data_IF_556101148990
#
_entry.id   IF_556101148990
#
_cell.length_a   1.000
_cell.length_b   1.000
_cell.length_c   1.000
_cell.angle_alpha   90.00
_cell.angle_beta   90.00
_cell.angle_gamma   90.00
#
_symmetry.space_group_name_H-M   'P 1'
#
loop_
_entity.id
_entity.type
_entity.pdbx_description
1 polymer ?
#
# COMPACT_ATOMS: atom_id res chain seq x y z
N UNK A 1 -9.01 20.01 51.22
CA UNK A 1 -8.59 20.43 49.73
C UNK A 1 -9.91 19.81 48.45
N UNK A 2 -10.56 21.68 48.47
CA UNK A 2 -11.59 21.15 47.26
C UNK A 2 -10.56 22.03 46.05
N UNK A 3 -10.30 21.14 44.96
CA UNK A 3 -9.82 21.14 43.44
C UNK A 3 -11.42 22.07 43.03
N UNK A 4 -10.80 22.98 42.53
CA UNK A 4 -12.12 23.59 41.12
C UNK A 4 -11.80 23.24 40.15
N UNK A 5 -13.06 22.13 39.16
CA UNK A 5 -13.03 21.84 37.56
C UNK A 5 -13.01 23.21 37.12
N UNK A 6 -12.27 23.73 36.30
CA UNK A 6 -12.32 24.61 35.52
C UNK A 6 -13.37 24.06 34.43
N UNK A 7 -14.13 24.84 33.72
CA UNK A 7 -14.70 24.70 33.43
C UNK A 7 -14.69 25.08 31.91
N UNK A 8 -14.01 24.92 30.92
CA UNK A 8 -13.99 25.25 29.48
C UNK A 8 -14.56 25.48 28.70
N UNK A 9 -15.60 26.43 28.82
CA UNK A 9 -17.10 26.96 28.02
C UNK A 9 -16.03 26.74 26.20
N UNK A 10 -17.03 25.96 25.39
CA UNK A 10 -16.04 26.03 23.81
C UNK A 10 -16.52 27.24 23.31
N UNK A 11 -15.90 27.70 22.33
CA UNK A 11 -15.80 28.61 21.77
C UNK A 11 -17.18 28.70 21.34
N UNK A 12 -17.57 29.95 21.53
CA UNK A 12 -19.00 30.35 20.64
C UNK A 12 -18.66 30.95 19.25
N UNK A 13 -19.29 29.86 18.68
CA UNK A 13 -19.23 30.13 16.85
C UNK A 13 -20.05 31.26 16.81
N UNK A 14 -19.40 32.84 16.74
CA UNK A 14 -20.42 33.50 16.27
C UNK A 14 -20.52 33.11 14.45
N UNK A 15 -21.96 32.69 14.18
CA UNK A 15 -22.25 32.49 12.65
C UNK A 15 -22.56 33.85 12.29
N UNK A 16 -22.10 34.14 10.93
CA UNK A 16 -22.44 35.69 10.44
C UNK A 16 -23.65 35.54 10.28
N UNK A 17 -24.21 36.65 10.11
CA UNK A 17 -25.23 37.04 9.60
C UNK A 17 -25.85 37.16 8.24
N UNK A 18 -27.05 35.41 8.60
CA UNK A 18 -27.27 35.61 7.61
C UNK A 18 -27.70 36.99 6.14
N UNK A 19 -27.66 36.83 5.02
CA UNK A 19 -28.63 37.44 4.54
C UNK A 19 -29.53 36.91 4.05
N UNK A 20 -30.56 37.64 4.33
CA UNK A 20 -32.14 36.96 4.41
C UNK A 20 -32.21 37.25 2.44
N UNK A 21 -32.20 36.10 2.04
CA UNK A 21 -32.89 36.23 0.52
C UNK A 21 -32.69 34.58 0.14
N UNK A 22 -33.75 34.12 -0.81
CA UNK A 22 -33.86 32.83 -1.04
C UNK A 22 -32.78 32.41 -1.85
N UNK A 23 -32.02 33.39 -2.87
CA UNK A 23 -30.39 33.24 -3.16
C UNK A 23 -29.58 32.68 -2.22
N UNK A 24 -29.45 33.10 -0.46
CA UNK A 24 -28.61 32.77 0.27
C UNK A 24 -28.76 31.33 0.65
N UNK A 25 -30.17 30.66 0.53
CA UNK A 25 -30.17 29.56 1.10
C UNK A 25 -29.78 28.33 -0.15
N UNK A 26 -30.25 28.82 -1.43
CA UNK A 26 -29.66 28.08 -2.35
C UNK A 26 -27.98 28.06 -2.32
N UNK A 27 -26.96 28.77 -1.95
CA UNK A 27 -25.97 29.07 -1.77
C UNK A 27 -25.58 27.79 -0.68
N UNK A 28 -26.39 28.16 0.53
CA UNK A 28 -25.82 27.29 1.58
C UNK A 28 -26.22 25.79 1.17
N UNK A 29 -27.32 25.66 0.58
CA UNK A 29 -27.63 24.13 0.20
C UNK A 29 -26.27 23.28 -0.48
N UNK A 30 -26.36 24.19 -1.42
CA UNK A 30 -25.14 23.92 -2.72
C UNK A 30 -23.43 23.73 -1.74
N UNK A 31 -23.24 24.66 -0.83
CA UNK A 31 -22.01 24.36 0.12
C UNK A 31 -22.23 22.95 0.70
N UNK A 32 -23.55 22.37 1.09
CA UNK A 32 -23.68 21.36 1.71
C UNK A 32 -23.40 19.96 1.25
N UNK A 33 -23.98 20.24 -0.04
CA UNK A 33 -23.67 19.44 -0.90
C UNK A 33 -22.83 19.24 -1.54
N UNK A 34 -21.68 19.91 -1.40
CA UNK A 34 -20.17 20.07 -1.58
C UNK A 34 -19.17 19.34 -0.69
N UNK A 35 -19.69 20.07 0.85
CA UNK A 35 -19.40 18.94 1.73
C UNK A 35 -19.76 17.35 2.05
N UNK A 36 -20.98 17.15 1.49
CA UNK A 36 -21.36 15.63 1.49
C UNK A 36 -20.63 15.17 0.33
N UNK A 37 -20.29 15.50 -0.66
CA UNK A 37 -19.25 15.07 -1.68
C UNK A 37 -18.01 14.78 -1.10
N UNK A 38 -17.18 15.77 -0.58
CA UNK A 38 -16.03 15.42 0.55
C UNK A 38 -15.75 14.59 1.18
N UNK A 39 -17.01 14.45 2.33
CA UNK A 39 -17.45 13.70 3.01
C UNK A 39 -17.87 11.92 2.82
N UNK A 40 -18.31 12.03 1.25
CA UNK A 40 -18.13 10.56 0.66
C UNK A 40 -16.74 10.05 0.34
N UNK A 41 -16.28 11.14 -0.39
CA UNK A 41 -14.57 10.90 -1.01
C UNK A 41 -13.46 10.49 0.20
N UNK A 42 -13.87 11.46 1.79
CA UNK A 42 -12.86 10.87 2.69
C UNK A 42 -13.49 10.06 3.29
N UNK A 43 -14.82 9.53 3.65
CA UNK A 43 -14.93 8.15 3.79
C UNK A 43 -14.55 6.92 2.77
N UNK A 44 -14.79 7.26 1.65
CA UNK A 44 -14.55 5.87 1.03
C UNK A 44 -12.53 5.65 1.14
N UNK A 45 -11.66 7.04 1.38
CA UNK A 45 -10.46 6.94 1.51
C UNK A 45 -10.03 6.18 2.61
N UNK A 46 -10.91 6.30 3.64
CA UNK A 46 -10.98 5.71 5.07
C UNK A 46 -10.89 4.32 5.23
N UNK A 47 -12.04 3.88 4.79
CA UNK A 47 -12.63 2.40 4.01
C UNK A 47 -11.15 1.74 3.75
N UNK A 48 -10.83 2.19 2.46
CA UNK A 48 -9.61 1.47 1.84
C UNK A 48 -8.11 1.45 2.75
N UNK A 49 -8.19 2.46 3.54
CA UNK A 49 -6.63 2.98 4.24
C UNK A 49 -7.49 1.40 5.41
N UNK A 50 -8.54 1.48 6.42
CA UNK A 50 -8.88 0.75 7.10
C UNK A 50 -8.25 -0.90 6.70
N UNK A 51 -8.94 -1.29 4.96
CA UNK A 51 -8.80 -2.50 4.34
C UNK A 51 -7.97 -3.15 3.99
N UNK A 52 -6.23 -1.82 4.00
CA UNK A 52 -5.11 -2.30 3.70
C UNK A 52 -4.58 -2.58 5.11
N UNK A 53 -5.04 -2.19 6.70
CA UNK A 53 -4.28 -2.17 7.56
C UNK A 53 -4.50 -3.87 8.32
N UNK A 54 -6.11 -4.20 8.16
CA UNK A 54 -6.41 -5.63 8.28
C UNK A 54 -5.59 -6.34 7.60
N UNK A 55 -5.16 -6.37 6.41
CA UNK A 55 -4.40 -7.55 5.63
C UNK A 55 -2.89 -7.52 6.19
N UNK A 56 -2.14 -6.41 6.98
CA UNK A 56 -0.86 -5.95 7.42
C UNK A 56 -0.97 -6.81 9.14
N UNK A 57 -2.15 -6.39 9.35
CA UNK A 57 -2.40 -7.07 10.79
C UNK A 57 -2.69 -8.51 10.86
N UNK A 58 -3.56 -9.19 10.05
CA UNK A 58 -3.44 -10.59 9.76
C UNK A 58 -1.71 -11.48 9.32
N UNK A 59 -0.91 -10.87 9.01
CA UNK A 59 0.50 -11.17 8.63
C UNK A 59 0.99 -11.22 9.91
N UNK A 60 1.19 -10.14 10.70
CA UNK A 60 1.54 -10.06 12.24
C UNK A 60 0.92 -10.78 13.25
N UNK A 61 -0.39 -11.34 13.02
CA UNK A 61 -0.82 -12.52 13.95
C UNK A 61 -0.68 -13.65 13.66
N UNK A 62 0.01 -14.09 12.02
CA UNK A 62 0.66 -15.02 11.66
C UNK A 62 1.88 -15.39 12.06
N UNK A 63 2.50 -14.18 12.07
CA UNK A 63 4.30 -14.28 12.56
C UNK A 63 4.34 -14.67 13.77
N UNK A 64 3.42 -13.93 14.79
CA UNK A 64 3.00 -14.12 16.27
C UNK A 64 2.71 -15.43 16.34
N UNK A 65 2.45 -16.15 15.96
CA UNK A 65 2.06 -17.11 16.45
C UNK A 65 2.94 -18.96 16.07
N UNK A 66 3.82 -18.31 14.70
CA UNK A 66 4.80 -19.15 14.69
C UNK A 66 5.96 -18.97 15.08
N UNK A 67 6.32 -18.00 15.40
CA UNK A 67 7.49 -16.83 16.69
C UNK A 67 8.43 -17.88 16.80
N UNK A 68 7.74 -18.79 18.06
CA UNK A 68 8.31 -20.06 18.85
C UNK A 68 9.36 -20.91 17.72
N UNK A 69 8.81 -21.17 16.33
CA UNK A 69 9.02 -22.36 15.36
C UNK A 69 10.14 -21.73 14.89
N UNK A 70 9.62 -20.50 14.44
CA UNK A 70 10.32 -19.24 13.30
C UNK A 70 10.90 -18.51 13.53
N UNK A 71 11.90 -17.91 14.39
CA UNK A 71 11.90 -16.71 15.11
C UNK A 71 12.22 -15.75 14.43
N UNK A 72 13.25 -16.01 12.95
CA UNK A 72 13.97 -15.46 12.14
C UNK A 72 13.41 -14.99 10.99
N UNK A 73 12.25 -15.52 10.97
CA UNK A 73 11.41 -15.75 9.19
C UNK A 73 11.13 -14.10 8.60
N UNK A 74 10.78 -13.25 9.67
CA UNK A 74 10.08 -11.59 9.17
C UNK A 74 11.72 -11.21 8.63
N UNK A 75 12.75 -11.58 9.75
CA UNK A 75 14.12 -10.51 9.13
C UNK A 75 14.58 -11.34 7.94
N UNK A 76 14.78 -12.74 7.53
CA UNK A 76 15.43 -13.36 6.82
C UNK A 76 14.21 -13.19 5.62
N UNK A 77 13.15 -12.65 5.37
CA UNK A 77 12.50 -12.33 4.53
C UNK A 77 12.20 -11.04 3.69
N UNK A 78 12.54 -10.17 5.24
CA UNK A 78 13.34 -8.10 4.63
C UNK A 78 14.25 -8.26 4.18
N UNK A 79 15.57 -9.55 4.61
CA UNK A 79 17.19 -9.33 3.97
C UNK A 79 16.83 -9.82 3.12
N UNK A 80 16.26 -11.13 2.69
CA UNK A 80 16.04 -11.97 1.10
C UNK A 80 15.48 -10.97 -0.09
N UNK A 81 14.42 -10.18 0.41
CA UNK A 81 13.26 -9.25 -0.48
C UNK A 81 14.11 -8.59 -1.59
N UNK A 82 15.28 -8.04 -1.28
CA UNK A 82 15.81 -6.60 -2.48
C UNK A 82 16.64 -7.61 -2.88
N UNK A 83 17.02 -8.82 -2.59
CA UNK A 83 18.13 -9.44 -3.36
C UNK A 83 17.12 -10.36 -4.44
N UNK A 84 16.08 -10.76 -4.06
CA UNK A 84 14.58 -11.25 -5.34
C UNK A 84 14.44 -9.90 -5.95
N UNK A 85 13.90 -8.99 -5.57
CA UNK A 85 13.26 -7.59 -6.40
C UNK A 85 14.41 -7.28 -7.24
N UNK A 86 15.65 -7.32 -7.18
CA UNK A 86 17.08 -6.65 -8.01
C UNK A 86 16.96 -7.96 -9.12
N UNK A 87 16.93 -9.52 -8.86
CA UNK A 87 16.69 -10.44 -9.70
C UNK A 87 15.60 -10.42 -10.97
N UNK A 88 14.32 -10.00 -10.28
CA UNK A 88 13.42 -9.63 -10.84
C UNK A 88 13.58 -8.29 -11.79
N UNK A 89 13.86 -7.38 -11.32
CA UNK A 89 14.33 -5.90 -12.16
C UNK A 89 15.55 -6.31 -13.46
N UNK A 90 16.51 -7.61 -12.92
CA UNK A 90 16.91 -7.85 -13.87
C UNK A 90 16.63 -8.79 -15.33
N UNK A 91 15.96 -9.42 -14.85
CA UNK A 91 14.91 -10.25 -15.59
C UNK A 91 14.46 -9.64 -16.54
N UNK A 92 13.18 -8.02 -16.38
CA UNK A 92 12.88 -7.10 -16.73
C UNK A 92 13.77 -6.37 -17.67
N UNK A 93 14.87 -6.40 -17.32
CA UNK A 93 15.95 -5.59 -18.29
C UNK A 93 16.65 -6.75 -19.33
N UNK A 94 16.65 -7.67 -19.15
CA UNK A 94 17.28 -8.83 -20.04
C UNK A 94 16.01 -8.58 -20.72
N UNK A 95 14.84 -8.75 -20.90
CA UNK A 95 13.73 -8.88 -21.45
C UNK A 95 13.52 -7.59 -22.79
N UNK A 96 13.65 -6.28 -21.93
CA UNK A 96 13.10 -5.07 -22.39
C UNK A 96 14.78 -4.94 -23.25
N UNK A 97 15.96 -5.66 -23.36
CA UNK A 97 16.69 -5.42 -24.24
C UNK A 97 16.59 -5.95 -25.44
N UNK A 98 16.05 -7.42 -25.39
CA UNK A 98 15.93 -7.94 -26.36
C UNK A 98 14.89 -7.92 -27.18
N UNK A 99 13.56 -7.39 -26.61
CA UNK A 99 12.82 -6.81 -27.46
C UNK A 99 13.31 -5.30 -28.26
N UNK A 100 14.20 -4.49 -27.76
CA UNK A 100 14.74 -3.69 -28.34
C UNK A 100 15.74 -3.63 -29.29
N UNK A 101 16.27 -4.70 -29.33
CA UNK A 101 18.00 -5.64 -29.94
C UNK A 101 17.52 -6.69 -31.64
N UNK A 102 16.52 -6.97 -30.62
CA UNK A 102 16.14 -7.70 -32.02
C UNK A 102 15.29 -7.18 -32.99
N UNK A 103 15.65 -7.50 -34.59
CA UNK A 103 15.21 -7.17 -35.54
C UNK A 103 13.55 -6.66 -35.61
N UNK A 104 13.00 -5.75 -36.34
CA UNK A 104 11.75 -5.63 -35.61
C UNK A 104 10.82 -6.09 -36.45
N UNK A 105 11.66 -7.45 -37.44
CA UNK A 105 10.72 -8.42 -38.14
C UNK A 105 10.65 -9.50 -36.83
N UNK A 106 11.42 -9.92 -36.52
CA UNK A 106 11.31 -11.31 -35.87
C UNK A 106 10.57 -11.66 -34.36
N UNK A 107 9.52 -10.59 -34.10
CA UNK A 107 8.62 -10.41 -33.29
C UNK A 107 7.20 -10.54 -33.59
N UNK A 108 7.38 -9.98 -35.16
CA UNK A 108 6.01 -10.60 -35.55
C UNK A 108 5.76 -12.14 -36.20
N UNK A 109 7.18 -12.69 -36.15
CA UNK A 109 6.43 -14.29 -35.93
C UNK A 109 6.08 -14.46 -34.87
N UNK A 110 4.69 -15.03 -34.73
CA UNK A 110 3.80 -15.75 -33.83
C UNK A 110 4.81 -16.90 -32.97
N UNK A 111 5.49 -17.78 -33.65
CA UNK A 111 6.66 -18.40 -33.43
C UNK A 111 7.59 -18.03 -32.75
N UNK A 112 8.25 -17.31 -32.47
CA UNK A 112 9.47 -16.33 -32.13
C UNK A 112 8.72 -15.82 -30.86
N UNK A 113 7.29 -15.07 -30.76
CA UNK A 113 7.04 -14.98 -29.57
C UNK A 113 6.35 -15.67 -28.41
N UNK A 114 5.70 -17.12 -29.20
CA UNK A 114 5.12 -18.01 -28.38
C UNK A 114 6.88 -19.02 -27.48
N UNK A 115 7.88 -18.36 -28.31
CA UNK A 115 9.20 -19.38 -27.69
C UNK A 115 9.52 -18.49 -26.53
N UNK A 116 9.49 -17.25 -27.31
CA UNK A 116 9.77 -15.98 -26.16
C UNK A 116 8.94 -16.18 -24.54
N UNK A 117 7.94 -16.22 -24.57
CA UNK A 117 6.89 -16.30 -23.83
C UNK A 117 7.01 -17.06 -22.95
N UNK A 118 7.48 -18.48 -23.49
CA UNK A 118 7.23 -19.29 -22.85
C UNK A 118 8.76 -19.61 -21.85
N UNK A 119 9.58 -18.98 -22.07
CA UNK A 119 10.77 -18.92 -21.93
C UNK A 119 11.22 -17.58 -20.76
N UNK A 120 10.68 -16.68 -20.88
CA UNK A 120 10.32 -15.57 -19.84
C UNK A 120 9.07 -15.45 -19.46
N UNK A 121 8.03 -15.62 -19.75
CA UNK A 121 6.68 -15.42 -19.10
C UNK A 121 6.67 -16.42 -18.08
N UNK A 122 6.41 -17.67 -18.02
CA UNK A 122 6.75 -18.67 -16.73
C UNK A 122 7.60 -17.94 -15.43
N UNK A 123 8.85 -18.03 -15.57
CA UNK A 123 9.79 -17.47 -14.81
C UNK A 123 9.30 -16.51 -14.12
N UNK A 124 8.95 -15.05 -14.78
CA UNK A 124 8.81 -13.95 -14.51
C UNK A 124 7.97 -13.85 -13.62
N UNK A 125 6.37 -14.66 -13.58
CA UNK A 125 5.33 -14.59 -13.02
C UNK A 125 5.58 -15.46 -11.55
N UNK A 126 6.27 -16.51 -12.11
CA UNK A 126 7.00 -17.01 -10.60
C UNK A 126 7.31 -15.95 -10.03
N UNK A 127 8.25 -15.37 -10.06
CA UNK A 127 9.46 -14.48 -9.17
C UNK A 127 8.49 -12.84 -8.71
N UNK A 128 7.54 -12.70 -9.48
CA UNK A 128 6.66 -11.69 -9.20
C UNK A 128 5.70 -11.89 -8.14
N UNK A 129 5.38 -13.94 -8.37
CA UNK A 129 4.34 -13.94 -7.47
C UNK A 129 4.85 -14.02 -5.76
N UNK A 130 6.38 -14.70 -6.21
CA UNK A 130 7.03 -15.07 -4.88
C UNK A 130 7.45 -13.11 -4.31
N UNK A 131 7.54 -12.56 -4.54
CA UNK A 131 8.01 -11.14 -4.47
C UNK A 131 6.52 -10.41 -3.64
N UNK A 132 5.64 -10.81 -4.39
CA UNK A 132 4.04 -10.42 -3.92
C UNK A 132 3.67 -10.81 -2.59
N UNK A 133 4.24 -12.45 -2.84
CA UNK A 133 4.12 -12.99 -1.72
C UNK A 133 4.75 -12.92 0.01
N UNK A 134 5.97 -12.15 -0.48
CA UNK A 134 7.63 -11.74 0.75
C UNK A 134 6.64 -10.51 1.45
N UNK A 135 6.35 -9.66 0.21
CA UNK A 135 6.37 -7.93 0.88
C UNK A 135 5.92 -7.98 2.24
N UNK A 136 4.50 -8.61 1.84
CA UNK A 136 3.65 -7.71 3.22
C UNK A 136 4.75 -9.17 4.39
N UNK A 137 4.67 -10.11 4.07
CA UNK A 137 5.28 -10.94 5.42
C UNK A 137 6.47 -9.54 5.69
N UNK A 138 7.47 -9.48 4.50
CA UNK A 138 8.32 -8.27 5.23
C UNK A 138 8.06 -7.06 6.14
N UNK A 139 6.98 -6.58 5.79
CA UNK A 139 6.37 -5.58 6.13
C UNK A 139 5.26 -5.86 7.36
N UNK A 140 5.21 -6.80 7.42
CA UNK A 140 4.79 -7.35 8.93
C UNK A 140 5.68 -7.64 9.86
N UNK A 141 7.15 -7.31 9.97
CA UNK A 141 8.32 -7.75 10.74
C UNK A 141 8.45 -6.67 11.45
N UNK A 142 7.96 -6.46 12.50
CA UNK A 142 8.36 -5.23 13.55
C UNK A 142 9.77 -4.67 13.54
N UNK A 143 10.20 -3.48 13.19
CA UNK A 143 11.81 -3.15 13.47
C UNK A 143 12.61 -3.21 14.22
N UNK A 144 11.37 -3.30 15.52
CA UNK A 144 12.54 -3.83 16.80
C UNK A 144 13.76 -5.44 16.99
N UNK A 145 12.81 -5.79 16.25
CA UNK A 145 13.70 -7.81 15.96
C UNK A 145 14.97 -7.36 15.21
N UNK A 146 15.60 -5.69 14.99
CA UNK A 146 17.04 -5.99 14.98
C UNK A 146 17.42 -4.94 15.59
N UNK A 147 17.98 -5.28 16.69
CA UNK A 147 19.30 -5.06 17.73
C UNK A 147 20.03 -5.89 16.77
N UNK A 148 21.30 -5.37 17.23
CA UNK A 148 22.84 -5.45 16.57
C UNK A 148 22.94 -5.84 18.07
N UNK A 149 23.57 -7.52 18.09
CA UNK A 149 24.28 -8.24 19.18
C UNK A 149 25.69 -7.62 18.79
N UNK A 150 25.97 -6.51 20.02
CA UNK A 150 27.27 -6.44 19.99
C UNK A 150 28.04 -7.85 20.88
N UNK A 151 29.42 -8.32 19.96
CA UNK A 151 30.49 -8.60 20.33
C UNK A 151 31.37 -7.67 20.07
#
# INVERSE_FOLDING_TARGET
MNNPSIFVAPPTLKLPSAPSGPAALGESSDLLRQLLDVQKEQLALAKAAAAAADSQTRWKNFLARWQSEFPDIGIACKEVLPIIERTYLRMIAELTARLRGDEPDDLESEFVLAEFLDKYGLRLSQLGTIVSQLSPIADATPAAAVEPEKS
#
